data_IF_390939768335
#
_entry.id   IF_390939768335
#
_cell.length_a   1.000
_cell.length_b   1.000
_cell.length_c   1.000
_cell.angle_alpha   90.00
_cell.angle_beta   90.00
_cell.angle_gamma   90.00
#
_symmetry.space_group_name_H-M   'P 1'
#
loop_
_entity.id
_entity.type
_entity.pdbx_description
1 polymer ?
#
# COMPACT_ATOMS: atom_id res chain seq x y z
N UNK A 1 23.44 -25.04 9.48
CA UNK A 1 21.72 -25.65 8.85
C UNK A 1 20.69 -24.72 8.92
N UNK A 2 20.77 -23.90 8.63
CA UNK A 2 20.01 -22.56 9.09
C UNK A 2 18.64 -23.08 9.25
N UNK A 3 17.59 -23.19 10.30
CA UNK A 3 15.75 -23.32 10.62
C UNK A 3 15.65 -21.83 8.89
N UNK A 4 14.56 -22.65 8.38
CA UNK A 4 13.96 -21.27 7.54
C UNK A 4 13.16 -20.73 8.60
N UNK A 5 13.30 -20.11 9.20
CA UNK A 5 11.96 -18.83 9.74
C UNK A 5 10.48 -19.08 9.46
N UNK A 6 9.94 -19.37 10.29
CA UNK A 6 8.27 -19.91 9.49
C UNK A 6 8.26 -17.99 9.00
N UNK A 7 7.50 -18.26 7.94
CA UNK A 7 7.54 -16.92 7.04
C UNK A 7 6.26 -16.27 8.18
N UNK A 8 6.65 -14.78 7.86
CA UNK A 8 5.62 -13.50 8.78
C UNK A 8 4.49 -13.42 8.51
N UNK A 9 4.37 -13.76 6.97
CA UNK A 9 3.13 -14.16 6.51
C UNK A 9 1.63 -14.81 6.06
N UNK A 10 0.75 -14.54 6.25
CA UNK A 10 -0.63 -15.45 5.97
C UNK A 10 -1.02 -14.83 4.59
N UNK A 11 -0.95 -15.18 3.55
CA UNK A 11 -1.59 -14.71 2.21
C UNK A 11 -2.29 -15.77 1.63
N UNK A 12 -3.19 -14.94 1.44
CA UNK A 12 -4.52 -15.47 0.18
C UNK A 12 -4.70 -14.59 -0.97
N UNK A 13 -5.61 -15.47 -1.89
CA UNK A 13 -6.28 -14.21 -3.03
C UNK A 13 -4.83 -14.51 -4.15
N UNK A 14 -5.12 -14.09 -4.88
CA UNK A 14 -3.97 -13.49 -6.01
C UNK A 14 -3.01 -12.66 -6.12
N UNK A 15 -1.64 -13.23 -5.78
CA UNK A 15 -0.69 -12.40 -5.94
C UNK A 15 0.36 -12.07 -7.09
N UNK A 16 1.31 -11.43 -6.89
CA UNK A 16 2.03 -11.43 -8.33
C UNK A 16 3.60 -12.57 -7.83
N UNK A 17 2.93 -13.31 -9.34
CA UNK A 17 4.13 -14.55 -9.18
C UNK A 17 4.90 -14.71 -10.12
N UNK A 18 4.88 -13.32 -11.14
CA UNK A 18 5.80 -13.85 -12.48
C UNK A 18 6.91 -12.44 -12.34
N UNK A 19 7.90 -12.07 -11.41
CA UNK A 19 8.94 -10.90 -11.36
C UNK A 19 9.18 -10.34 -12.53
N UNK A 20 8.96 -11.06 -13.90
CA UNK A 20 9.20 -10.43 -15.11
C UNK A 20 8.28 -9.95 -15.39
N UNK A 21 7.05 -9.89 -15.13
CA UNK A 21 6.16 -9.06 -15.75
C UNK A 21 5.60 -7.64 -14.98
N UNK A 22 5.40 -6.83 -15.93
CA UNK A 22 4.93 -5.10 -15.05
C UNK A 22 3.67 -5.50 -14.32
N UNK A 23 3.90 -4.96 -13.07
CA UNK A 23 2.51 -4.68 -12.15
C UNK A 23 2.42 -3.32 -11.26
N UNK A 24 1.27 -2.53 -11.16
CA UNK A 24 0.92 -1.62 -10.74
C UNK A 24 -0.34 -2.41 -9.17
N UNK A 25 0.37 -2.13 -7.83
CA UNK A 25 0.48 -3.21 -6.78
C UNK A 25 -0.23 -1.86 -5.69
N UNK A 26 -1.44 -2.04 -5.79
CA UNK A 26 -2.56 -0.97 -4.78
C UNK A 26 -2.55 -2.26 -3.14
N UNK A 27 -2.28 -0.94 -2.62
CA UNK A 27 -2.66 -1.24 -0.48
C UNK A 27 -3.32 -0.44 0.11
N UNK A 28 -4.24 -0.91 1.08
CA UNK A 28 -4.23 0.46 2.44
C UNK A 28 -3.04 0.38 3.11
N UNK A 29 -3.26 1.42 4.07
CA UNK A 29 -1.92 2.14 4.79
C UNK A 29 -2.25 2.50 6.05
N UNK A 30 -2.22 1.73 6.63
CA UNK A 30 -2.95 1.70 8.23
C UNK A 30 -1.85 1.75 8.82
N UNK A 31 -0.39 2.04 8.71
CA UNK A 31 0.79 1.90 9.72
C UNK A 31 2.22 2.53 8.27
N UNK A 32 3.24 3.52 9.31
CA UNK A 32 4.13 3.78 8.66
C UNK A 32 5.13 2.52 8.16
N UNK A 33 5.25 1.58 8.97
CA UNK A 33 5.75 -0.03 8.47
C UNK A 33 4.96 -0.38 7.27
N UNK A 34 3.96 -0.31 6.57
CA UNK A 34 3.17 -1.32 5.37
C UNK A 34 4.14 -1.04 3.60
N UNK A 35 4.78 0.00 3.87
CA UNK A 35 6.26 -0.54 3.00
C UNK A 35 7.17 -1.84 2.72
N UNK A 36 7.35 -1.48 4.34
CA UNK A 36 8.76 -2.52 5.11
C UNK A 36 7.67 -4.28 4.55
N UNK A 37 6.78 -4.51 5.18
CA UNK A 37 6.05 -5.87 5.11
C UNK A 37 5.56 -6.00 3.54
N UNK A 38 5.28 -5.11 2.87
CA UNK A 38 5.24 -5.60 1.34
C UNK A 38 6.60 -5.73 0.69
N UNK A 39 7.83 -4.85 0.65
CA UNK A 39 9.04 -5.09 0.22
C UNK A 39 9.49 -6.45 0.67
N UNK A 40 9.45 -7.10 2.21
CA UNK A 40 9.78 -8.01 2.37
C UNK A 40 9.15 -9.14 1.82
N UNK A 41 7.60 -9.11 1.61
CA UNK A 41 6.35 -9.62 0.73
C UNK A 41 7.09 -10.52 -0.70
N UNK A 42 7.58 -8.70 -1.40
CA UNK A 42 7.94 -8.87 -2.90
C UNK A 42 9.37 -9.62 -2.95
N UNK A 43 10.45 -9.55 -2.15
CA UNK A 43 11.20 -10.32 -1.89
C UNK A 43 11.47 -11.92 -2.02
N UNK A 44 10.24 -12.22 -1.36
CA UNK A 44 9.85 -13.25 -1.09
C UNK A 44 9.05 -14.01 -2.39
N UNK A 45 8.61 -13.69 -2.81
CA UNK A 45 8.14 -13.72 -4.46
C UNK A 45 8.78 -13.52 -5.28
N UNK A 46 10.61 -13.09 -5.32
CA UNK A 46 11.52 -13.32 -6.35
C UNK A 46 11.43 -11.39 -7.17
N UNK A 47 10.38 -10.75 -6.65
CA UNK A 47 10.16 -9.40 -7.47
C UNK A 47 11.10 -8.35 -6.47
N UNK A 48 11.63 -8.58 -5.63
CA UNK A 48 12.10 -7.69 -4.73
C UNK A 48 12.90 -6.53 -4.95
N UNK A 49 13.64 -6.40 -6.70
CA UNK A 49 14.51 -5.63 -6.97
C UNK A 49 13.73 -4.94 -7.76
N UNK A 50 12.27 -5.57 -8.50
CA UNK A 50 11.63 -4.78 -9.76
C UNK A 50 10.07 -4.03 -8.33
N UNK A 51 10.30 -4.32 -7.23
CA UNK A 51 9.94 -2.98 -6.45
C UNK A 51 10.02 -2.26 -6.60
N UNK A 52 9.07 -0.81 -7.00
CA UNK A 52 9.37 0.88 -6.74
C UNK A 52 8.06 0.86 -5.83
N UNK A 53 8.41 2.08 -5.16
CA UNK A 53 7.33 2.69 -4.03
C UNK A 53 7.11 4.38 -4.51
N UNK A 54 5.70 4.52 -4.35
CA UNK A 54 5.61 5.89 -4.40
C UNK A 54 5.95 6.47 -2.72
N UNK A 55 6.52 7.38 -2.94
CA UNK A 55 7.08 7.85 -1.83
C UNK A 55 6.71 9.45 -1.35
N UNK A 56 6.71 9.84 -0.02
CA UNK A 56 6.96 11.28 -0.01
C UNK A 56 7.95 11.80 -0.34
N UNK A 57 7.79 12.87 -0.73
CA UNK A 57 9.37 13.96 -1.70
C UNK A 57 10.21 14.14 -0.56
N UNK A 58 9.79 14.40 0.92
CA UNK A 58 10.55 14.48 2.01
C UNK A 58 11.50 13.72 2.28
N UNK A 59 11.02 12.79 2.28
CA UNK A 59 11.90 11.55 2.55
C UNK A 59 12.75 10.96 1.70
N UNK A 60 13.21 11.83 0.34
CA UNK A 60 14.94 12.11 -0.14
C UNK A 60 15.45 12.66 0.30
N UNK A 61 15.08 13.30 1.55
CA UNK A 61 16.12 14.13 1.86
C UNK A 61 16.36 13.76 3.46
N UNK A 62 16.09 12.31 3.55
CA UNK A 62 16.68 11.70 4.83
C UNK A 62 17.81 11.39 4.76
N UNK A 63 19.01 11.67 5.55
CA UNK A 63 20.34 11.45 5.04
C UNK A 63 20.24 9.80 5.15
N UNK A 64 21.26 9.19 4.22
CA UNK A 64 21.55 7.53 3.83
C UNK A 64 20.13 6.76 2.93
N UNK A 65 19.47 6.90 4.05
CA UNK A 65 17.59 6.54 3.56
C UNK A 65 17.51 7.01 2.54
N UNK A 66 17.76 8.43 2.41
CA UNK A 66 16.66 8.97 1.46
C UNK A 66 17.63 8.74 0.19
N UNK A 67 18.72 8.82 -0.12
CA UNK A 67 19.65 8.10 -1.47
C UNK A 67 19.50 6.55 -1.38
N UNK A 68 19.40 5.85 -0.52
CA UNK A 68 19.25 4.51 -1.01
C UNK A 68 17.91 3.70 -1.63
N UNK A 69 17.40 5.00 -1.24
CA UNK A 69 15.87 4.91 -1.68
C UNK A 69 15.51 5.24 -3.11
N UNK A 70 16.41 6.58 -3.37
CA UNK A 70 16.48 7.26 -4.88
C UNK A 70 17.49 6.12 -5.91
N UNK A 71 18.32 5.37 -4.85
CA UNK A 71 19.46 4.29 -5.64
C UNK A 71 18.62 3.28 -6.32
N UNK A 72 17.38 2.86 -5.26
CA UNK A 72 16.34 1.96 -5.90
C UNK A 72 15.36 2.80 -6.77
N UNK A 73 15.36 3.73 -6.97
CA UNK A 73 14.60 4.46 -7.92
C UNK A 73 13.29 4.47 -7.75
N UNK A 74 12.80 4.59 -6.47
CA UNK A 74 11.76 5.03 -5.93
C UNK A 74 11.22 6.08 -6.13
N UNK A 75 9.76 6.32 -6.48
CA UNK A 75 8.98 7.63 -6.94
C UNK A 75 8.54 8.52 -5.99
N UNK A 76 9.19 9.43 -5.91
CA UNK A 76 9.06 10.76 -4.78
C UNK A 76 7.68 11.65 -5.24
N UNK A 77 7.25 11.83 -5.22
CA UNK A 77 5.79 12.75 -5.09
C UNK A 77 5.58 13.99 -3.96
N UNK A 78 5.51 15.11 -4.17
CA UNK A 78 4.95 16.58 -3.76
C UNK A 78 3.46 15.89 -3.16
N UNK A 79 3.02 15.70 -3.53
CA UNK A 79 1.36 15.17 -3.28
C UNK A 79 0.62 16.46 -3.48
N UNK A 80 1.17 16.88 -4.38
CA UNK A 80 0.47 17.80 -5.22
C UNK A 80 0.61 17.82 -6.76
N UNK A 81 -0.49 17.26 -7.90
CA UNK A 81 -0.68 16.90 -8.86
C UNK A 81 -0.39 17.69 -10.12
N UNK A 82 -0.33 18.63 -10.29
CA UNK A 82 -0.10 19.84 -10.87
C UNK A 82 1.34 19.80 -10.65
N UNK A 83 2.21 19.44 -10.20
CA UNK A 83 3.90 19.37 -9.82
C UNK A 83 4.28 17.87 -10.32
N UNK A 84 3.36 16.65 -9.72
CA UNK A 84 3.60 15.22 -10.00
C UNK A 84 3.25 14.99 -11.40
N UNK A 85 2.61 15.40 -12.14
CA UNK A 85 1.55 14.31 -13.23
C UNK A 85 3.29 14.33 -14.27
N UNK A 86 3.81 15.41 -14.29
CA UNK A 86 4.78 15.13 -15.57
C UNK A 86 5.92 14.30 -14.46
N UNK A 87 6.21 14.45 -13.42
CA UNK A 87 7.15 13.65 -13.42
C UNK A 87 6.93 11.88 -13.10
N UNK A 88 5.96 12.01 -12.65
CA UNK A 88 4.96 10.39 -12.53
C UNK A 88 5.28 9.74 -14.14
N UNK A 89 5.08 10.37 -14.75
CA UNK A 89 4.48 10.31 -15.99
C UNK A 89 5.99 9.86 -16.89
N UNK A 90 6.45 10.83 -16.75
CA UNK A 90 8.35 10.32 -17.35
C UNK A 90 8.41 9.28 -16.43
N UNK A 91 8.75 8.78 -15.10
CA UNK A 91 9.20 7.93 -14.53
C UNK A 91 8.53 6.83 -15.23
N UNK A 92 7.27 6.45 -14.70
CA UNK A 92 6.70 5.35 -15.49
C UNK A 92 6.69 5.21 -16.95
N UNK A 93 6.68 6.27 -17.70
CA UNK A 93 6.72 6.06 -19.57
C UNK A 93 8.92 5.71 -19.45
N UNK A 94 9.30 5.84 -18.75
CA UNK A 94 11.35 5.46 -18.52
C UNK A 94 10.87 4.08 -18.98
N UNK A 95 10.49 3.52 -17.48
CA UNK A 95 10.54 1.65 -17.43
C UNK A 95 9.97 1.30 -18.57
N UNK A 96 8.75 1.79 -19.14
CA UNK A 96 7.82 1.30 -20.95
C UNK A 96 8.88 1.08 -21.58
N UNK A 97 9.24 2.44 -21.77
CA UNK A 97 10.82 2.40 -22.86
C UNK A 97 12.11 1.62 -22.52
N UNK A 98 12.38 1.03 -21.38
CA UNK A 98 13.48 0.76 -21.16
C UNK A 98 13.42 -0.76 -21.20
N UNK A 99 12.25 -1.11 -21.30
CA UNK A 99 11.24 -2.95 -20.97
C UNK A 99 11.60 -3.37 -19.30
N UNK A 100 11.54 -2.41 -18.53
CA UNK A 100 12.41 -3.05 -17.33
C UNK A 100 10.69 -3.55 -16.34
N UNK A 101 11.23 -4.79 -16.09
CA UNK A 101 10.14 -5.19 -15.01
C UNK A 101 9.79 -4.82 -13.92
N UNK A 102 8.59 -3.99 -13.67
CA UNK A 102 8.72 -3.22 -12.30
C UNK A 102 7.44 -3.47 -11.81
N UNK A 103 6.80 -3.42 -10.23
CA UNK A 103 6.00 -3.68 -9.73
C UNK A 103 6.03 -2.69 -8.95
N UNK A 104 5.23 -1.20 -8.98
CA UNK A 104 4.91 -0.25 -8.22
C UNK A 104 3.76 -0.05 -7.87
N UNK A 105 4.65 -0.55 -6.39
CA UNK A 105 3.48 -0.11 -5.17
C UNK A 105 2.90 1.02 -4.80
N UNK A 106 1.88 1.26 -4.54
CA UNK A 106 1.22 2.46 -4.35
C UNK A 106 -0.08 2.36 -3.55
N UNK A 107 -0.43 3.21 -1.86
CA UNK A 107 -1.03 3.42 -1.47
C UNK A 107 -2.02 4.79 -1.84
N UNK A 108 -3.31 4.70 -2.14
CA UNK A 108 -4.01 5.79 -2.68
C UNK A 108 -4.80 6.32 -1.80
N UNK A 109 -4.61 6.28 -0.47
CA UNK A 109 -4.89 7.18 1.08
C UNK A 109 -3.93 8.15 1.07
N UNK A 110 -2.49 7.74 0.16
CA UNK A 110 -1.85 8.80 0.31
C UNK A 110 -1.17 9.80 1.41
N UNK A 111 -1.86 8.66 2.43
CA UNK A 111 -1.00 8.61 4.24
C UNK A 111 -1.97 7.93 4.96
N UNK A 112 -0.99 7.81 6.03
CA UNK A 112 -1.73 6.89 7.16
C UNK A 112 -2.32 7.64 7.67
N UNK A 113 -4.06 6.33 8.14
CA UNK A 113 -5.33 6.74 8.89
C UNK A 113 -5.54 7.14 10.09
N UNK A 114 -5.71 8.50 10.97
CA UNK A 114 -5.97 8.85 12.13
C UNK A 114 -7.33 10.12 12.03
N UNK A 115 -7.72 9.78 12.94
CA UNK A 115 -9.00 10.53 13.46
C UNK A 115 -9.28 11.82 12.71
N UNK A 116 -8.47 12.89 12.38
CA UNK A 116 -8.62 14.17 11.77
C UNK A 116 -8.64 13.97 10.40
N UNK A 117 -7.46 12.73 9.74
CA UNK A 117 -7.67 12.63 8.33
C UNK A 117 -9.40 11.73 7.75
N UNK A 118 -9.41 10.63 8.91
CA UNK A 118 -10.67 9.74 8.22
C UNK A 118 -11.96 11.12 8.60
N UNK A 119 -11.83 12.08 9.58
CA UNK A 119 -12.71 13.11 9.25
C UNK A 119 -12.57 14.30 8.04
N UNK A 120 -11.73 14.52 7.51
CA UNK A 120 -11.71 15.44 6.14
C UNK A 120 -12.09 14.68 5.56
N UNK A 121 -11.45 12.92 5.18
CA UNK A 121 -11.82 12.27 4.45
C UNK A 121 -13.45 11.72 4.36
N UNK A 122 -14.07 11.70 4.98
CA UNK A 122 -15.60 11.57 5.23
C UNK A 122 -16.37 12.55 4.80
N UNK A 123 -15.64 13.63 5.65
CA UNK A 123 -16.61 14.89 4.85
C UNK A 123 -16.32 15.10 3.13
N UNK A 124 -15.38 14.78 2.68
CA UNK A 124 -15.20 14.75 1.38
C UNK A 124 -15.76 14.16 0.42
N UNK A 125 -15.79 12.45 0.85
CA UNK A 125 -16.75 11.54 0.46
C UNK A 125 -17.91 11.93 0.26
N UNK A 126 -19.09 12.44 1.71
CA UNK A 126 -20.27 13.02 1.74
C UNK A 126 -20.66 14.45 0.72
N UNK A 127 -19.29 14.98 0.44
CA UNK A 127 -19.98 16.29 -0.47
C UNK A 127 -19.64 15.55 -2.51
N UNK A 128 -18.81 14.71 -2.22
CA UNK A 128 -18.78 14.19 -3.65
C UNK A 128 -19.83 12.73 -4.04
N UNK A 129 -20.88 12.40 -3.18
CA UNK A 129 -21.19 11.54 -2.86
C UNK A 129 -20.54 9.52 -3.35
N UNK A 130 -19.50 9.69 -2.91
CA UNK A 130 -18.38 8.64 -2.69
C UNK A 130 -18.56 8.08 -1.37
N UNK A 131 -18.36 6.52 -1.45
CA UNK A 131 -18.75 6.11 0.17
C UNK A 131 -17.99 6.12 1.30
N UNK A 132 -18.39 6.41 2.20
CA UNK A 132 -17.43 6.65 3.66
C UNK A 132 -17.37 5.70 4.36
N UNK A 133 -15.62 5.73 5.27
CA UNK A 133 -15.31 4.69 5.93
C UNK A 133 -14.77 4.96 7.12
N UNK A 134 -14.97 3.55 7.82
CA UNK A 134 -14.28 3.96 9.22
C UNK A 134 -13.48 3.43 9.78
N UNK A 135 -12.35 2.39 8.99
CA UNK A 135 -11.25 2.00 9.16
C UNK A 135 -10.11 2.31 8.04
N UNK A 136 -10.30 2.81 6.87
CA UNK A 136 -9.46 3.19 6.00
C UNK A 136 -10.12 4.94 5.19
N UNK A 137 -9.37 5.40 4.30
CA UNK A 137 -9.09 6.73 4.09
C UNK A 137 -10.00 6.58 2.52
N UNK A 138 -10.38 7.40 1.87
CA UNK A 138 -11.30 7.68 0.72
C UNK A 138 -9.93 7.75 -0.34
N UNK A 139 -9.49 6.41 -1.56
CA UNK A 139 -8.27 6.62 -2.12
C UNK A 139 -8.63 7.67 -3.34
N UNK A 140 -7.30 8.05 -3.28
CA UNK A 140 -7.30 9.56 -4.41
C UNK A 140 -7.19 8.40 -6.04
N UNK A 141 -7.88 9.28 -6.84
CA UNK A 141 -7.54 8.74 -8.07
C UNK A 141 -6.67 9.11 -8.93
N UNK A 142 -6.19 10.41 -8.96
CA UNK A 142 -5.20 11.19 -10.06
C UNK A 142 -3.63 10.27 -10.32
N UNK A 143 -3.28 9.92 -9.09
CA UNK A 143 -2.13 9.32 -9.02
C UNK A 143 -2.06 7.85 -9.81
N UNK A 144 -2.83 7.02 -9.92
CA UNK A 144 -3.03 5.64 -10.59
C UNK A 144 -3.58 5.80 -11.71
N UNK A 145 -4.55 6.52 -12.27
CA UNK A 145 -4.37 7.50 -13.44
C UNK A 145 -3.49 7.34 -14.55
N UNK A 146 -2.37 8.07 -13.74
CA UNK A 146 -1.13 9.13 -14.14
C UNK A 146 -0.56 8.18 -14.83
N UNK A 147 -0.48 7.26 -13.65
CA UNK A 147 0.74 5.36 -13.78
C UNK A 147 -0.09 4.51 -14.87
N UNK A 148 -1.58 4.38 -14.77
CA UNK A 148 -2.24 3.66 -15.75
C UNK A 148 -1.54 4.50 -17.12
N UNK A 149 -1.83 5.84 -17.58
CA UNK A 149 -1.70 6.15 -19.16
C UNK A 149 -0.32 6.26 -19.35
N UNK A 150 0.69 6.57 -18.28
CA UNK A 150 2.36 6.76 -18.62
C UNK A 150 2.51 4.78 -19.55
N UNK A 151 1.56 3.79 -18.92
CA UNK A 151 1.73 2.49 -19.34
C UNK A 151 0.99 1.61 -19.77
N UNK A 152 -0.01 2.56 -20.48
CA UNK A 152 -0.96 1.35 -21.39
C UNK A 152 -0.26 1.06 -22.66
N UNK A 153 0.76 1.17 -23.38
CA UNK A 153 1.35 0.37 -24.02
C UNK A 153 1.86 -1.29 -23.63
N UNK A 154 1.83 -1.34 -22.56
CA UNK A 154 2.18 -2.54 -22.10
C UNK A 154 1.25 -2.98 -21.00
N UNK A 155 0.42 -2.47 -21.19
CA UNK A 155 -1.10 -2.79 -19.75
C UNK A 155 -0.59 -3.73 -18.75
N UNK A 156 -0.42 -3.29 -17.53
CA UNK A 156 0.57 -3.96 -16.73
C UNK A 156 -0.83 -4.81 -15.56
N UNK A 157 -0.82 -5.91 -15.24
CA UNK A 157 -1.55 -6.14 -14.51
C UNK A 157 -1.71 -5.39 -12.76
N UNK A 158 -3.02 -4.84 -12.81
CA UNK A 158 -3.28 -4.41 -11.38
C UNK A 158 -3.41 -5.01 -10.18
N UNK A 159 -2.96 -5.30 -8.89
CA UNK A 159 -2.50 -5.73 -7.91
C UNK A 159 -3.90 -5.07 -6.91
N UNK A 160 -4.99 -5.59 -6.33
CA UNK A 160 -5.42 -4.97 -5.51
C UNK A 160 -5.24 -5.79 -3.41
N UNK A 161 -4.23 -5.06 -2.72
CA UNK A 161 -3.62 -6.07 -1.41
C UNK A 161 -4.31 -5.50 -0.17
N UNK A 162 -4.85 -6.54 0.53
CA UNK A 162 -5.33 -5.76 1.56
C UNK A 162 -4.30 -6.55 2.87
N UNK A 163 -3.93 -5.31 3.26
CA UNK A 163 -2.94 -5.54 4.86
C UNK A 163 -3.99 -5.46 6.12
N UNK A 164 -3.14 -6.51 6.84
CA UNK A 164 -4.05 -6.60 8.35
C UNK A 164 -2.91 -7.33 9.37
N UNK A 165 -2.75 -6.60 10.35
CA UNK A 165 -2.17 -6.57 11.53
C UNK A 165 -2.76 -7.26 12.25
N UNK A 166 -2.18 -8.43 13.54
CA UNK A 166 -2.50 -8.98 14.53
C UNK A 166 -2.88 -7.41 15.83
N UNK A 167 -3.41 -8.18 16.57
CA UNK A 167 -4.17 -7.06 17.58
C UNK A 167 -4.66 -5.59 17.09
N UNK A 168 -5.09 -5.49 16.07
CA UNK A 168 -5.81 -3.99 15.29
C UNK A 168 -6.85 -4.47 15.84
N UNK A 169 -8.12 -3.88 16.31
CA UNK A 169 -9.23 -4.27 17.22
C UNK A 169 -9.93 -2.97 16.45
N UNK A 170 -9.59 -2.21 15.18
CA UNK A 170 -9.85 -0.85 14.62
C UNK A 170 -9.54 0.48 15.10
N UNK A 171 -8.69 0.65 16.27
CA UNK A 171 -8.21 1.64 16.81
C UNK A 171 -8.09 2.80 15.95
N UNK A 172 -8.36 3.80 15.68
CA UNK A 172 -8.27 5.40 14.23
C UNK A 172 -7.15 6.19 15.33
N UNK A 173 -6.01 6.28 15.06
CA UNK A 173 -4.87 7.31 16.58
C UNK A 173 -5.63 8.25 15.88
N UNK A 174 -5.40 9.29 17.08
CA UNK A 174 -5.26 11.05 16.78
C UNK A 174 -3.88 11.13 16.13
N UNK A 175 -3.90 12.72 15.21
CA UNK A 175 -2.71 12.79 14.98
C UNK A 175 -1.52 13.20 15.84
N UNK A 176 -2.12 13.25 17.49
CA UNK A 176 -1.22 13.40 18.31
C UNK A 176 -0.41 12.33 19.29
N UNK A 177 -0.83 11.27 18.98
CA UNK A 177 -0.57 10.03 18.89
C UNK A 177 0.30 9.67 18.04
N UNK A 178 1.01 10.09 16.75
CA UNK A 178 1.90 9.89 16.11
C UNK A 178 2.04 8.45 15.26
N UNK A 179 2.02 7.64 15.11
CA UNK A 179 2.42 6.14 15.00
C UNK A 179 2.13 5.02 16.39
N UNK A 180 1.90 5.56 17.45
CA UNK A 180 1.56 5.00 18.53
C UNK A 180 0.02 5.02 18.81
N UNK A 181 -0.54 3.83 19.76
CA UNK A 181 -1.48 3.26 19.39
C UNK A 181 -2.11 3.36 21.22
N UNK A 182 -3.03 3.46 21.63
CA UNK A 182 -3.68 3.36 22.97
C UNK A 182 -4.37 2.17 23.39
N UNK A 183 -4.98 1.77 22.14
CA UNK A 183 -5.73 0.07 22.57
C UNK A 183 -4.44 -1.02 21.65
N UNK A 184 -4.51 -0.53 20.68
CA UNK A 184 -4.23 -1.37 19.38
C UNK A 184 -2.19 -1.36 19.64
N UNK A 185 -1.66 -1.48 20.60
CA UNK A 185 -0.13 -1.20 20.74
C UNK A 185 0.76 -2.10 20.42
N UNK A 186 -0.18 -3.60 20.30
CA UNK A 186 0.74 -4.46 19.74
C UNK A 186 0.70 -4.50 17.95
N UNK A 187 0.31 -2.98 17.01
CA UNK A 187 0.06 -2.84 15.79
C UNK A 187 1.80 -2.41 15.53
N UNK A 188 2.54 -3.43 14.47
CA UNK A 188 4.04 -2.57 14.26
C UNK A 188 3.70 -1.41 13.81
N UNK A 189 5.16 -0.17 14.56
CA UNK A 189 5.92 0.74 14.02
C UNK A 189 6.81 0.40 13.64
N UNK A 190 7.39 2.11 12.07
CA UNK A 190 8.61 1.82 11.16
C UNK A 190 9.67 1.60 12.64
N UNK A 191 9.78 2.12 13.77
CA UNK A 191 10.82 2.55 14.91
C UNK A 191 10.96 0.95 15.71
N UNK A 192 9.87 0.30 16.12
CA UNK A 192 9.60 -1.03 16.66
C UNK A 192 10.55 -2.20 15.42
N UNK A 193 10.14 -1.89 13.94
CA UNK A 193 10.51 -3.01 13.05
C UNK A 193 12.34 -3.12 12.83
N UNK A 194 12.83 -2.04 12.84
CA UNK A 194 14.30 -1.11 13.02
C UNK A 194 14.77 -1.50 14.42
N UNK A 195 13.71 -1.88 15.48
CA UNK A 195 14.82 -2.36 16.48
C UNK A 195 14.37 -4.04 16.66
N UNK A 196 14.29 -4.37 15.67
CA UNK A 196 14.08 -6.07 15.34
C UNK A 196 12.46 -6.49 16.31
N UNK A 197 11.81 -6.10 16.14
CA UNK A 197 10.29 -5.92 16.70
C UNK A 197 9.28 -5.97 15.79
N UNK A 198 8.77 -7.36 14.84
CA UNK A 198 7.61 -7.30 14.18
C UNK A 198 6.53 -8.06 14.50
N UNK A 199 5.55 -8.13 14.03
CA UNK A 199 4.28 -8.51 14.35
C UNK A 199 4.58 -10.38 14.44
N UNK A 200 3.88 -10.97 14.78
CA UNK A 200 4.10 -12.75 14.85
C UNK A 200 3.64 -12.83 13.45
N UNK A 201 2.64 -12.25 12.55
CA UNK A 201 2.02 -12.70 11.39
C UNK A 201 1.73 -11.49 10.94
N UNK A 202 1.44 -11.37 9.64
CA UNK A 202 0.71 -10.11 8.81
C UNK A 202 -0.36 -10.71 7.54
N UNK A 203 -1.52 -10.64 7.83
CA UNK A 203 -1.97 -11.63 6.81
C UNK A 203 -2.72 -10.52 5.63
N UNK A 204 -2.17 -10.59 4.53
CA UNK A 204 -2.23 -10.04 2.90
C UNK A 204 -3.21 -10.91 1.94
N UNK A 205 -4.02 -10.02 1.93
CA UNK A 205 -5.20 -11.31 0.93
C UNK A 205 -5.50 -10.10 -0.46
N UNK A 206 -4.72 -10.69 -1.72
CA UNK A 206 -4.78 -9.94 -3.35
C UNK A 206 -6.45 -10.44 -3.86
N UNK A 207 -6.23 -9.23 -4.76
CA UNK A 207 -7.30 -9.62 -5.97
C UNK A 207 -6.35 -9.28 -7.10
N UNK A 208 -6.79 -10.04 -8.45
CA UNK A 208 -5.79 -9.54 -9.72
C UNK A 208 -7.23 -8.78 -10.60
N UNK A 209 -6.56 -8.04 -11.29
CA UNK A 209 -7.66 -7.10 -11.83
C UNK A 209 -6.94 -6.91 -13.49
N UNK A 210 -7.38 -7.18 -14.67
CA UNK A 210 -6.78 -6.66 -15.96
C UNK A 210 -6.71 -4.86 -15.95
N UNK A 211 -5.71 -4.58 -16.99
CA UNK A 211 -5.53 -3.30 -16.45
C UNK A 211 -6.97 -2.33 -17.61
N UNK A 212 -7.31 -2.87 -18.46
CA UNK A 212 -8.39 -2.80 -19.15
C UNK A 212 -10.01 -2.68 -18.07
N UNK A 213 -9.73 -3.13 -17.18
CA UNK A 213 -10.71 -3.00 -16.17
C UNK A 213 -11.04 -1.94 -15.31
N UNK A 214 -10.07 -1.46 -15.33
CA UNK A 214 -9.32 -0.51 -14.25
C UNK A 214 -9.25 0.93 -14.76
N UNK A 215 -8.35 1.12 -15.85
CA UNK A 215 -8.11 2.26 -16.82
C UNK A 215 -9.76 2.71 -16.96
N UNK A 216 -9.22 4.32 -16.42
CA UNK A 216 -10.71 5.33 -17.30
C UNK A 216 -11.68 4.99 -16.26
N UNK A 217 -11.72 3.81 -15.57
CA UNK A 217 -12.92 3.59 -14.34
C UNK A 217 -12.36 3.70 -12.80
N UNK A 218 -10.90 4.63 -12.98
CA UNK A 218 -10.66 4.22 -11.68
C UNK A 218 -10.92 4.56 -10.18
N UNK A 219 -12.22 5.89 -10.21
CA UNK A 219 -12.68 5.91 -9.01
C UNK A 219 -13.86 4.54 -8.61
N UNK A 220 -14.16 4.41 -9.56
CA UNK A 220 -15.51 3.49 -9.58
C UNK A 220 -14.90 2.22 -8.98
N UNK A 221 -13.60 1.73 -9.87
CA UNK A 221 -12.67 0.77 -9.20
C UNK A 221 -12.37 0.70 -7.65
N UNK A 222 -11.46 1.94 -7.63
CA UNK A 222 -10.84 2.37 -6.01
C UNK A 222 -12.05 2.28 -5.33
N UNK A 223 -13.31 2.94 -5.43
CA UNK A 223 -14.32 3.05 -4.32
C UNK A 223 -14.85 1.23 -3.98
N UNK A 224 -15.26 0.75 -5.23
CA UNK A 224 -15.34 -0.74 -4.74
C UNK A 224 -14.58 -1.62 -4.19
N UNK A 225 -13.38 -1.59 -4.18
CA UNK A 225 -12.17 -2.15 -3.77
C UNK A 225 -11.98 -1.63 -2.50
N UNK A 226 -12.05 -0.35 -2.30
CA UNK A 226 -11.83 0.10 -0.50
C UNK A 226 -13.17 -0.71 0.19
N UNK A 227 -13.96 -0.39 -0.31
CA UNK A 227 -15.56 -1.31 0.15
C UNK A 227 -15.04 -2.70 0.62
N UNK A 228 -14.68 -3.36 -0.06
CA UNK A 228 -13.86 -4.28 0.07
C UNK A 228 -13.05 -4.79 1.24
N UNK A 229 -12.18 -4.23 0.85
CA UNK A 229 -11.01 -4.19 2.01
C UNK A 229 -11.61 -3.83 3.57
N UNK A 230 -12.32 -2.65 3.24
CA UNK A 230 -13.46 -2.57 4.97
C UNK A 230 -14.03 -3.56 5.59
N UNK A 231 -14.69 -4.60 4.22
CA UNK A 231 -15.36 -5.55 5.20
C UNK A 231 -14.34 -6.82 5.07
N UNK A 232 -13.16 -6.82 4.74
CA UNK A 232 -12.16 -7.74 4.73
C UNK A 232 -11.22 -7.55 6.16
N UNK A 233 -11.37 -6.43 6.52
CA UNK A 233 -11.00 -5.86 7.85
C UNK A 233 -11.67 -6.00 9.16
N UNK A 234 -12.90 -5.86 8.65
CA UNK A 234 -14.09 -6.67 9.38
C UNK A 234 -13.84 -7.71 9.87
N UNK A 235 -14.11 -8.37 8.83
CA UNK A 235 -13.43 -10.08 9.12
C UNK A 235 -12.38 -10.18 10.33
N UNK A 236 -11.35 -9.49 9.70
CA UNK A 236 -9.96 -10.10 10.16
C UNK A 236 -10.45 -10.02 11.47
N UNK A 237 -10.61 -8.39 11.77
CA UNK A 237 -10.80 -7.91 13.21
C UNK A 237 -11.92 -9.03 13.74
N UNK A 238 -12.81 -9.53 13.21
CA UNK A 238 -13.78 -10.98 13.94
C UNK A 238 -13.52 -11.69 14.54
N UNK A 239 -11.89 -11.85 13.59
CA UNK A 239 -12.09 -13.80 13.66
C UNK A 239 -9.97 -13.66 13.86
N UNK A 240 -9.53 -12.78 14.50
CA UNK A 240 -8.16 -12.55 14.96
C UNK A 240 -8.12 -13.47 16.44
N UNK A 241 -8.97 -13.48 17.08
CA UNK A 241 -9.29 -14.52 18.80
C UNK A 241 -9.56 -15.43 18.44
N UNK A 242 -9.38 -16.02 17.33
CA UNK A 242 -9.55 -17.64 17.41
C UNK A 242 -8.28 -18.58 16.95
N UNK A 243 -7.12 -17.63 17.06
CA UNK A 243 -5.78 -17.63 17.35
C UNK A 243 -4.86 -17.58 17.84
N UNK A 244 -5.76 -17.43 19.03
CA UNK A 244 -4.64 -17.28 20.18
C UNK A 244 -4.53 -18.47 21.13
N UNK A 245 -5.51 -19.33 21.19
CA UNK A 245 -5.72 -21.01 21.51
C UNK A 245 -5.47 -21.89 21.32
N UNK A 246 -4.74 -22.32 20.19
CA UNK A 246 -3.82 -23.09 19.44
C UNK A 246 -2.31 -23.36 19.08
#
# INVERSE_FOLDING_TARGET
MHQRQVSPFACSGDLPTDPTKPAIILCNHQIDADWWYLWDLARRLDGGGNLKICLKQELKYVPVFGWGLDLLEFLFVKRNIDHDRLHVNQHMARFVREKFPFWMLVFPEGTTIHAEMLDKSNRFAQRTGRPQFSRLLLPRTSGLHTMLAATAAIKPDVYDLTLAYPSYSGEVPTAAMGYSRHTDTGVPSMAAVLCGRGPTRVSIHGSKHAFDDVFGKEEAFLDKAWQTKEKLLDQFIANQVRFHML
#
